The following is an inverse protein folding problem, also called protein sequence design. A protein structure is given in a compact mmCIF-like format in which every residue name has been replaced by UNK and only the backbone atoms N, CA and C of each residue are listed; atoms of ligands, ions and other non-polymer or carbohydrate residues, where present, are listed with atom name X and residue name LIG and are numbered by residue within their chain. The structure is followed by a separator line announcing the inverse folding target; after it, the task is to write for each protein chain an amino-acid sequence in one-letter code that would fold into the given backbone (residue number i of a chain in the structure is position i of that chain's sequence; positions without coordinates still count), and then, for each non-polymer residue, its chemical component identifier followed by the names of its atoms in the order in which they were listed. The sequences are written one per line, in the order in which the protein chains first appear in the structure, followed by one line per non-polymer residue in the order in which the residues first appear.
data_IF_126071987140
#
_entry.id   IF_126071987140
#
_cell.length_a   1.000
_cell.length_b   1.000
_cell.length_c   1.000
_cell.angle_alpha   90.00
_cell.angle_beta   90.00
_cell.angle_gamma   90.00
#
_symmetry.space_group_name_H-M   'P 1'
#
loop_
_entity.id
_entity.type
_entity.pdbx_description
1 polymer ?
#
# COMPACT_ATOMS: atom_id res chain seq x y z
N UNK A 1 38.32 85.64 5.48
CA UNK A 1 37.87 85.45 4.09
C UNK A 1 38.18 83.74 3.85
N UNK A 2 36.56 83.45 3.22
CA UNK A 2 35.29 83.80 3.13
C UNK A 2 34.53 82.46 2.72
N UNK A 3 33.64 82.11 3.51
CA UNK A 3 32.54 81.13 2.65
C UNK A 3 31.81 81.04 3.85
N UNK A 4 30.47 81.42 3.48
CA UNK A 4 29.12 80.93 4.70
C UNK A 4 28.36 79.71 4.29
N UNK A 5 27.61 79.49 4.97
CA UNK A 5 27.69 77.95 5.68
C UNK A 5 25.53 77.47 4.76
N UNK A 6 25.62 76.36 4.23
CA UNK A 6 23.83 76.11 3.96
C UNK A 6 24.21 74.79 4.20
N UNK A 7 22.64 73.88 4.73
CA UNK A 7 22.26 72.67 5.53
C UNK A 7 21.67 71.72 4.60
N UNK A 8 22.25 70.67 4.14
CA UNK A 8 21.71 69.53 3.42
C UNK A 8 20.63 68.76 3.97
N UNK A 9 19.69 69.29 2.90
CA UNK A 9 18.00 68.56 3.27
C UNK A 9 17.65 67.07 3.11
N UNK A 10 16.69 66.70 3.63
CA UNK A 10 16.31 65.23 4.49
C UNK A 10 15.76 64.44 3.26
N UNK A 11 15.79 63.17 3.54
CA UNK A 11 15.77 62.14 2.64
C UNK A 11 14.32 61.91 1.76
N UNK A 12 13.17 63.06 2.15
CA UNK A 12 11.49 63.06 1.70
C UNK A 12 11.38 63.53 0.28
N UNK A 13 12.22 63.88 -0.50
CA UNK A 13 12.31 64.60 -1.60
C UNK A 13 12.47 63.29 -2.70
N UNK A 14 12.89 62.56 -2.39
CA UNK A 14 13.19 61.59 -3.27
C UNK A 14 12.13 60.79 -3.84
N UNK A 15 10.74 60.51 -2.73
CA UNK A 15 10.04 59.86 -3.19
C UNK A 15 8.99 60.32 -4.40
N UNK A 16 9.04 61.51 -4.41
CA UNK A 16 7.68 62.83 -5.00
C UNK A 16 7.94 62.53 -6.33
N UNK A 17 9.29 62.52 -7.33
CA UNK A 17 9.88 62.24 -8.72
C UNK A 17 9.56 60.58 -9.17
N UNK A 18 9.13 59.58 -8.00
CA UNK A 18 8.99 58.30 -9.26
C UNK A 18 7.47 57.87 -9.10
N UNK A 19 6.54 59.00 -8.90
CA UNK A 19 5.29 58.58 -9.37
C UNK A 19 4.93 59.41 -10.30
N UNK A 20 5.67 59.45 -11.65
CA UNK A 20 4.87 60.21 -12.69
C UNK A 20 5.49 59.50 -14.16
N UNK A 21 5.91 58.43 -14.56
CA UNK A 21 6.29 57.67 -15.08
C UNK A 21 5.29 56.62 -15.59
N UNK A 22 4.36 56.35 -16.36
CA UNK A 22 4.18 55.31 -17.49
C UNK A 22 3.31 54.65 -17.18
N UNK A 23 1.61 54.51 -17.80
CA UNK A 23 0.49 54.23 -17.84
C UNK A 23 1.23 52.99 -19.63
N UNK A 24 1.11 52.03 -19.38
CA UNK A 24 0.87 50.95 -20.63
C UNK A 24 -0.17 49.64 -19.83
N UNK A 25 -1.07 49.69 -20.12
CA UNK A 25 -2.23 48.62 -20.02
C UNK A 25 -1.93 47.54 -21.00
N UNK A 26 -1.28 46.47 -20.98
CA UNK A 26 -1.13 45.34 -21.45
C UNK A 26 -1.97 44.04 -20.54
N UNK A 27 -3.11 43.47 -21.06
CA UNK A 27 -4.03 42.75 -20.85
C UNK A 27 -3.19 41.30 -20.88
N UNK A 28 -2.78 41.29 -19.22
CA UNK A 28 -2.47 40.00 -18.84
C UNK A 28 -3.28 39.15 -19.01
N UNK A 29 -2.98 37.87 -20.12
CA UNK A 29 -3.64 36.46 -19.78
C UNK A 29 -3.35 35.51 -18.83
N UNK A 30 -4.43 35.00 -18.29
CA UNK A 30 -3.93 34.97 -17.21
C UNK A 30 -3.21 33.51 -17.33
N UNK A 31 -2.48 32.88 -16.34
CA UNK A 31 -1.41 31.81 -17.05
C UNK A 31 -2.28 30.46 -17.01
N UNK A 32 -1.82 30.05 -18.27
CA UNK A 32 -2.66 28.64 -18.64
C UNK A 32 -2.26 27.51 -17.78
N UNK A 33 -3.14 27.26 -16.50
CA UNK A 33 -2.86 26.05 -15.75
C UNK A 33 -2.30 25.20 -16.81
N UNK A 34 -1.21 24.59 -16.50
CA UNK A 34 -0.64 23.53 -17.28
C UNK A 34 -1.27 21.75 -16.47
N UNK A 35 -1.64 21.15 -16.95
CA UNK A 35 -2.90 19.83 -16.54
C UNK A 35 -1.51 19.01 -15.49
N UNK A 36 -0.23 19.22 -15.39
CA UNK A 36 0.48 18.22 -14.91
C UNK A 36 0.50 18.76 -13.32
N UNK A 37 0.58 20.02 -12.77
CA UNK A 37 0.31 20.61 -11.68
C UNK A 37 -0.71 19.78 -10.53
N UNK A 38 -1.27 18.74 -10.98
CA UNK A 38 -2.75 18.66 -10.27
C UNK A 38 -2.25 17.53 -9.59
N UNK A 39 -1.71 16.67 -10.02
CA UNK A 39 -1.44 15.05 -9.30
C UNK A 39 -0.14 15.55 -7.77
N UNK A 40 0.55 16.17 -8.53
CA UNK A 40 1.43 16.96 -7.56
C UNK A 40 0.70 17.39 -6.21
N UNK A 41 -0.09 18.34 -6.24
CA UNK A 41 -0.58 19.16 -5.34
C UNK A 41 -1.66 18.02 -4.27
N UNK A 42 -2.58 17.02 -5.03
CA UNK A 42 -2.85 16.03 -4.29
C UNK A 42 -2.08 14.87 -3.41
N UNK A 43 -0.99 14.66 -3.53
CA UNK A 43 -0.13 13.54 -3.03
C UNK A 43 0.46 14.73 -1.54
N UNK A 44 0.44 15.98 -1.92
CA UNK A 44 0.80 16.71 -0.95
C UNK A 44 -0.70 16.75 0.84
N UNK A 45 -1.81 16.87 -0.71
CA UNK A 45 -2.92 17.07 0.18
C UNK A 45 -3.59 15.85 0.83
N UNK A 46 -2.91 14.68 0.61
CA UNK A 46 -3.51 13.87 1.29
C UNK A 46 -2.72 13.36 2.41
N UNK A 47 -1.27 13.94 2.27
CA UNK A 47 -0.74 13.69 3.43
C UNK A 47 -0.68 14.47 4.48
N UNK A 48 -2.27 15.25 4.17
CA UNK A 48 -2.58 15.95 6.13
C UNK A 48 -3.45 14.70 6.32
N UNK A 49 -3.29 13.86 7.72
CA UNK A 49 -4.17 13.44 8.01
C UNK A 49 -5.69 13.74 8.24
N UNK A 50 -6.01 14.86 8.26
CA UNK A 50 -7.47 15.51 8.27
C UNK A 50 -8.18 15.41 7.11
N UNK A 51 -7.47 15.41 5.90
CA UNK A 51 -7.76 15.28 4.08
C UNK A 51 -7.56 13.91 3.94
N UNK A 52 -6.92 13.26 4.70
CA UNK A 52 -6.94 11.84 4.46
C UNK A 52 -8.22 10.86 4.85
N UNK A 53 -8.46 11.51 6.61
CA UNK A 53 -9.63 11.26 7.22
C UNK A 53 -11.09 11.40 7.05
N UNK A 54 -11.24 12.54 6.29
CA UNK A 54 -12.13 12.93 5.99
C UNK A 54 -12.69 12.30 4.44
N UNK A 55 -12.10 11.96 3.24
CA UNK A 55 -11.79 11.68 2.74
C UNK A 55 -12.01 10.17 2.00
N UNK A 56 -11.00 9.50 3.03
CA UNK A 56 -11.09 7.72 3.21
C UNK A 56 -12.24 6.98 3.90
N UNK A 57 -12.45 7.74 5.07
CA UNK A 57 -13.19 7.00 5.95
C UNK A 57 -14.52 6.63 5.27
N UNK A 58 -15.60 7.90 4.21
CA UNK A 58 -17.00 7.53 4.14
C UNK A 58 -16.42 5.94 3.10
N UNK A 59 -15.98 5.92 1.94
CA UNK A 59 -15.56 5.10 0.98
C UNK A 59 -15.07 4.22 1.64
N UNK A 60 -14.38 3.88 2.72
CA UNK A 60 -14.04 1.99 3.46
C UNK A 60 -15.35 1.39 3.38
N UNK A 61 -16.48 1.49 4.34
CA UNK A 61 -17.73 0.54 4.07
C UNK A 61 -18.31 0.71 2.85
N UNK A 62 -17.91 1.09 1.63
CA UNK A 62 -18.45 0.98 0.05
C UNK A 62 -17.14 0.27 -0.42
N UNK A 63 -15.74 0.07 -0.50
CA UNK A 63 -15.34 -0.51 -0.63
C UNK A 63 -15.31 -1.85 -0.34
N UNK A 64 -15.46 -2.04 0.87
CA UNK A 64 -15.50 -3.41 1.99
C UNK A 64 -17.07 -3.89 1.69
N UNK A 65 -17.66 -3.21 1.50
CA UNK A 65 -19.06 -3.99 0.96
C UNK A 65 -19.15 -4.28 -0.24
N UNK A 66 -18.98 -3.73 -1.19
CA UNK A 66 -18.41 -4.03 -2.62
C UNK A 66 -17.79 -5.68 -2.62
N UNK A 67 -16.39 -5.39 -2.26
CA UNK A 67 -15.47 -6.22 -1.58
C UNK A 67 -16.17 -7.12 -1.45
N UNK A 68 -16.90 -7.74 -0.17
CA UNK A 68 -17.76 -8.78 -0.06
C UNK A 68 -18.56 -9.19 -0.90
N UNK A 69 -19.51 -9.03 -1.64
CA UNK A 69 -20.19 -9.17 -2.69
C UNK A 69 -19.28 -9.07 -3.58
N UNK A 70 -18.37 -9.26 -4.48
CA UNK A 70 -17.87 -9.74 -5.10
C UNK A 70 -17.02 -10.95 -5.19
N UNK A 71 -16.18 -10.78 -3.67
CA UNK A 71 -16.35 -12.20 -2.89
C UNK A 71 -17.03 -13.09 -2.80
N UNK A 72 -18.00 -12.96 -2.18
CA UNK A 72 -18.90 -13.95 -2.51
C UNK A 72 -19.57 -14.26 -3.71
N UNK A 73 -19.77 -13.65 -4.94
CA UNK A 73 -20.06 -13.92 -5.71
C UNK A 73 -18.89 -15.10 -6.59
N UNK A 74 -17.69 -14.65 -6.19
CA UNK A 74 -16.44 -15.82 -6.54
C UNK A 74 -16.38 -16.84 -5.86
N UNK A 75 -16.36 -16.66 -4.74
CA UNK A 75 -16.36 -18.10 -3.96
C UNK A 75 -17.41 -19.20 -4.35
N UNK A 76 -18.71 -17.83 -4.28
CA UNK A 76 -19.82 -19.41 -4.60
C UNK A 76 -20.01 -20.09 -6.05
N UNK A 77 -19.23 -18.97 -6.92
CA UNK A 77 -18.86 -19.40 -8.30
C UNK A 77 -18.00 -20.59 -8.44
N UNK A 78 -16.89 -20.19 -7.95
CA UNK A 78 -15.90 -21.68 -7.75
C UNK A 78 -16.02 -22.49 -7.04
N UNK A 79 -16.71 -22.47 -6.01
CA UNK A 79 -17.19 -23.48 -5.34
C UNK A 79 -17.94 -24.54 -5.73
N UNK A 80 -19.11 -23.62 -5.98
CA UNK A 80 -19.99 -24.77 -6.54
C UNK A 80 -20.32 -24.99 -8.07
N UNK A 81 -19.50 -23.99 -8.98
CA UNK A 81 -19.84 -23.96 -9.97
C UNK A 81 -19.05 -24.75 -11.45
N UNK A 82 -17.55 -24.29 -10.88
CA UNK A 82 -16.45 -24.30 -11.42
C UNK A 82 -16.10 -25.90 -11.37
N UNK A 83 -15.69 -25.93 -12.93
CA UNK A 83 -15.43 -27.34 -13.69
C UNK A 83 -14.29 -28.00 -12.59
N UNK A 84 -14.24 -29.36 -12.05
CA UNK A 84 -12.93 -30.02 -11.81
C UNK A 84 -11.85 -29.66 -12.87
N UNK A 85 -11.02 -29.88 -11.85
CA UNK A 85 -9.32 -30.02 -13.05
C UNK A 85 -9.10 -31.78 -13.43
N UNK A 86 -9.36 -31.72 -14.39
CA UNK A 86 -8.75 -33.05 -15.06
C UNK A 86 -7.33 -33.86 -13.57
N UNK A 87 -6.25 -33.21 -13.55
CA UNK A 87 -5.78 -33.63 -12.42
C UNK A 87 -5.60 -33.58 -11.18
N UNK A 88 -6.40 -32.45 -10.78
CA UNK A 88 -6.33 -32.12 -9.50
C UNK A 88 -7.92 -32.72 -8.83
N UNK A 89 -9.01 -32.33 -9.88
CA UNK A 89 -9.89 -33.01 -9.11
C UNK A 89 -10.57 -31.81 -8.84
N UNK A 90 -11.89 -32.36 -7.73
CA UNK A 90 -12.38 -31.23 -6.71
C UNK A 90 -11.28 -30.22 -6.18
N UNK A 91 -9.68 -30.82 -5.59
CA UNK A 91 -8.80 -30.31 -5.09
C UNK A 91 -8.78 -28.64 -5.00
N UNK A 92 -8.90 -28.65 -6.72
CA UNK A 92 -8.83 -26.95 -7.43
C UNK A 92 -9.28 -26.09 -6.93
N UNK A 93 -10.53 -26.56 -6.00
CA UNK A 93 -11.47 -25.35 -5.32
C UNK A 93 -10.42 -24.51 -4.36
N UNK A 94 -9.76 -25.28 -4.12
CA UNK A 94 -8.81 -24.80 -2.69
C UNK A 94 -7.69 -23.13 -3.01
N UNK A 95 -7.91 -23.11 -4.57
CA UNK A 95 -7.27 -22.25 -5.81
C UNK A 95 -7.81 -20.78 -5.35
N UNK A 96 -8.98 -20.75 -5.06
CA UNK A 96 -10.02 -19.63 -5.06
C UNK A 96 -9.65 -19.12 -3.68
N UNK A 97 -8.86 -19.98 -2.87
CA UNK A 97 -8.78 -18.89 -1.17
C UNK A 97 -6.97 -18.93 -1.50
N UNK A 98 -6.59 -19.84 -2.00
CA UNK A 98 -4.81 -20.09 -2.02
C UNK A 98 -4.13 -19.22 -2.46
N UNK A 99 -4.77 -19.11 -4.11
CA UNK A 99 -3.84 -17.89 -5.18
C UNK A 99 -4.10 -16.45 -4.40
N UNK A 100 -5.31 -16.05 -4.50
CA UNK A 100 -5.92 -14.84 -4.22
C UNK A 100 -5.06 -14.69 -2.74
N UNK A 101 -4.85 -15.31 -1.61
CA UNK A 101 -3.90 -15.22 -0.60
C UNK A 101 -2.66 -15.04 -0.98
N UNK A 102 -1.81 -15.64 -1.89
CA UNK A 102 -0.42 -15.37 -2.25
C UNK A 102 -0.20 -13.89 -3.43
N UNK A 103 -1.38 -13.85 -4.24
CA UNK A 103 -1.00 -12.41 -4.32
C UNK A 103 -1.37 -11.26 -3.46
N UNK A 104 -1.95 -11.31 -2.25
CA UNK A 104 -2.47 -10.36 -1.61
C UNK A 104 -1.47 -10.46 -0.58
N UNK A 105 -0.62 -11.35 0.01
CA UNK A 105 0.73 -11.15 0.61
C UNK A 105 1.47 -10.30 -0.08
N UNK A 106 1.66 -10.95 -1.37
CA UNK A 106 2.75 -10.17 -2.43
C UNK A 106 2.65 -8.73 -2.60
N UNK A 107 1.58 -8.38 -2.89
CA UNK A 107 1.24 -6.88 -3.37
C UNK A 107 1.45 -6.34 -1.55
N UNK A 108 0.73 -6.40 -0.57
CA UNK A 108 0.74 -5.99 0.60
C UNK A 108 2.53 -5.82 0.56
N UNK A 109 3.16 -6.80 0.66
CA UNK A 109 4.89 -6.71 0.96
C UNK A 109 5.24 -5.33 -0.05
N UNK A 110 5.11 -5.37 -1.86
CA UNK A 110 5.16 -4.38 -2.33
C UNK A 110 5.11 -3.29 -1.54
N UNK A 111 3.85 -3.09 -0.90
CA UNK A 111 3.04 -2.05 -0.14
C UNK A 111 3.82 -1.16 1.03
N UNK A 112 4.41 -2.19 1.80
CA UNK A 112 5.12 -2.24 2.85
C UNK A 112 6.37 -1.18 2.52
N UNK A 113 6.93 -2.00 1.34
CA UNK A 113 8.01 -1.17 0.93
C UNK A 113 8.42 -0.08 0.19
N UNK A 114 7.22 -0.20 -0.47
CA UNK A 114 6.79 1.56 -0.75
C UNK A 114 7.13 2.51 0.05
N UNK A 115 5.97 2.24 1.32
CA UNK A 115 5.42 2.68 2.29
C UNK A 115 7.33 3.16 3.00
N UNK A 116 8.06 1.97 3.58
CA UNK A 116 9.21 2.33 3.80
C UNK A 116 10.07 3.73 2.86
N UNK A 117 10.21 3.15 1.96
CA UNK A 117 10.80 4.19 0.79
C UNK A 117 10.54 5.44 0.65
N UNK A 118 9.00 5.58 1.27
CA UNK A 118 8.04 6.55 1.01
C UNK A 118 8.67 7.35 2.52
N UNK A 119 8.47 6.55 3.42
CA UNK A 119 9.32 7.10 4.70
C UNK A 119 11.05 7.59 4.91
N UNK A 120 11.37 6.68 4.30
CA UNK A 120 13.10 7.15 4.13
C UNK A 120 13.39 8.17 3.12
N UNK A 121 12.81 8.61 2.05
CA UNK A 121 13.19 9.24 1.14
C UNK A 121 12.57 10.90 1.38
N UNK A 122 11.43 10.73 1.20
CA UNK A 122 10.57 12.10 1.63
C UNK A 122 10.06 12.57 3.13
N UNK A 123 10.07 11.69 4.30
CA UNK A 123 9.68 11.52 5.25
C UNK A 123 8.30 11.51 5.21
N UNK A 124 7.71 10.66 4.62
CA UNK A 124 5.89 11.18 4.68
C UNK A 124 5.21 10.80 5.71
N UNK A 125 5.08 11.55 6.41
CA UNK A 125 4.29 11.53 7.53
C UNK A 125 3.02 10.13 8.03
N UNK A 126 2.20 9.57 7.13
CA UNK A 126 1.49 8.57 6.73
C UNK A 126 1.90 7.31 6.26
N UNK A 127 3.29 7.45 6.09
CA UNK A 127 3.63 6.62 5.24
C UNK A 127 4.29 5.44 6.57
N UNK A 128 4.98 6.00 7.36
CA UNK A 128 5.10 4.49 8.74
C UNK A 128 3.75 4.02 9.23
N UNK A 129 3.16 4.72 8.90
CA UNK A 129 1.36 4.45 9.76
C UNK A 129 0.72 3.34 8.61
N UNK A 130 1.03 3.64 7.62
CA UNK A 130 0.35 2.34 6.34
C UNK A 130 1.63 1.61 6.46
N UNK A 131 2.57 1.25 6.85
CA UNK A 131 3.55 0.54 6.67
C UNK A 131 3.11 -0.83 7.87
N UNK A 132 3.13 0.19 9.36
CA UNK A 132 2.80 -0.33 10.80
C UNK A 132 1.29 -0.52 10.52
N UNK A 133 0.12 -0.63 10.19
CA UNK A 133 -1.24 -0.95 9.70
C UNK A 133 -1.18 -2.13 8.55
N UNK A 134 -0.51 -2.20 7.46
CA UNK A 134 -0.31 -2.85 6.38
C UNK A 134 0.41 -4.45 6.61
N UNK A 135 1.45 -4.26 7.84
CA UNK A 135 2.18 -5.37 7.94
C UNK A 135 1.49 -6.88 8.83
N UNK A 136 0.06 -6.29 9.31
CA UNK A 136 -0.50 -7.65 10.20
C UNK A 136 -1.34 -8.37 8.86
N UNK A 137 -1.95 -7.49 7.64
CA UNK A 137 -2.89 -8.24 7.01
C UNK A 137 -2.21 -8.92 5.80
N UNK A 138 -0.89 -8.57 6.03
CA UNK A 138 -0.13 -9.19 4.71
C UNK A 138 0.43 -10.39 5.52
N UNK A 139 0.54 -10.40 6.37
CA UNK A 139 1.36 -11.19 7.76
C UNK A 139 0.34 -12.62 7.61
N UNK A 140 -1.09 -11.94 7.69
CA UNK A 140 -2.79 -12.72 7.62
C UNK A 140 -2.43 -13.81 6.40
N UNK A 141 -2.38 -13.00 5.65
CA UNK A 141 -2.58 -13.39 3.59
C UNK A 141 -1.44 -14.79 3.89
N UNK A 142 -0.26 -14.23 4.16
CA UNK A 142 1.09 -14.98 3.46
C UNK A 142 0.76 -16.39 4.46
N UNK A 143 0.28 -16.45 5.93
CA UNK A 143 0.41 -17.61 6.62
C UNK A 143 -1.16 -18.37 6.12
N UNK A 144 -2.46 -17.47 5.95
CA UNK A 144 -3.20 -18.18 4.66
C UNK A 144 -2.94 -19.07 3.77
N UNK A 145 -2.01 -18.42 3.26
CA UNK A 145 -1.55 -19.40 1.78
C UNK A 145 -0.49 -20.19 1.67
N UNK A 146 0.29 -20.47 3.64
CA UNK A 146 1.16 -21.32 3.53
C UNK A 146 0.09 -22.31 4.55
N UNK A 147 -1.10 -22.21 4.70
CA UNK A 147 -2.00 -23.26 5.40
C UNK A 147 -2.68 -23.84 4.32
N UNK A 148 -3.35 -22.99 3.49
CA UNK A 148 -4.15 -23.73 2.50
C UNK A 148 -3.22 -24.30 1.34
N UNK A 149 -1.83 -23.91 1.08
CA UNK A 149 -1.28 -24.91 0.48
C UNK A 149 -0.83 -25.75 0.53
N UNK A 150 -0.61 -26.20 2.01
CA UNK A 150 -0.63 -27.13 2.68
C UNK A 150 -1.43 -28.40 2.36
N UNK A 151 -2.62 -27.54 2.46
CA UNK A 151 -4.33 -28.81 2.59
C UNK A 151 -4.51 -28.77 1.17
N UNK A 152 -3.37 -28.12 0.11
CA UNK A 152 -3.73 -28.55 -1.15
C UNK A 152 -2.81 -29.53 -1.62
N UNK A 153 -1.60 -29.29 -0.76
CA UNK A 153 -0.70 -29.64 -1.30
C UNK A 153 -0.73 -31.85 -0.83
N UNK A 154 -1.32 -31.85 -0.15
CA UNK A 154 -1.23 -33.06 0.36
C UNK A 154 -2.42 -34.02 -0.80
N UNK A 155 -3.65 -33.68 -0.84
CA UNK A 155 -4.25 -34.75 -1.84
C UNK A 155 -3.29 -34.77 -3.11
N UNK A 156 -2.90 -33.83 -3.86
CA UNK A 156 -2.19 -33.20 -5.40
C UNK A 156 -1.12 -34.42 -5.25
N UNK A 157 -0.32 -33.84 -4.78
CA UNK A 157 0.99 -34.28 -4.33
C UNK A 157 2.07 -35.27 -3.34
N UNK A 158 1.24 -35.93 -2.54
CA UNK A 158 0.97 -36.52 -1.28
C UNK A 158 1.31 -36.19 0.18
N UNK A 159 1.98 -34.80 0.12
CA UNK A 159 2.96 -34.50 1.23
C UNK A 159 2.41 -33.04 1.33
N UNK A 160 2.08 -32.89 2.71
CA UNK A 160 1.65 -31.45 3.07
C UNK A 160 3.00 -30.39 3.02
N UNK A 161 4.36 -30.53 2.84
CA UNK A 161 5.48 -29.39 2.86
C UNK A 161 6.07 -30.49 2.25
N UNK A 162 7.17 -29.34 1.23
CA UNK A 162 8.92 -29.46 0.82
C UNK A 162 9.50 -28.24 1.01
N UNK A 163 10.34 -28.58 0.92
CA UNK A 163 11.44 -27.78 0.77
C UNK A 163 11.84 -27.36 -0.44
N UNK A 164 11.02 -26.45 -1.25
CA UNK A 164 11.14 -26.33 -2.31
C UNK A 164 11.18 -24.39 -2.45
N UNK A 165 11.69 -23.87 -3.70
CA UNK A 165 12.51 -22.47 -3.38
C UNK A 165 10.96 -22.10 -3.35
N UNK A 166 9.91 -22.10 -3.66
CA UNK A 166 8.31 -21.35 -3.58
C UNK A 166 7.93 -21.50 -2.38
N UNK A 167 7.59 -22.69 -1.53
CA UNK A 167 7.21 -22.84 0.10
C UNK A 167 8.48 -22.25 0.51
N UNK A 168 9.39 -22.52 0.25
CA UNK A 168 10.67 -22.20 1.46
C UNK A 168 10.23 -20.08 1.22
N UNK A 169 10.57 -19.29 -0.09
CA UNK A 169 10.16 -18.15 -0.17
C UNK A 169 9.16 -17.51 0.66
N UNK A 170 7.75 -18.28 0.06
CA UNK A 170 6.82 -17.92 1.14
C UNK A 170 6.54 -18.28 2.45
N UNK A 171 7.72 -18.65 3.23
CA UNK A 171 7.68 -19.06 4.43
C UNK A 171 8.78 -18.03 4.95
N UNK A 172 9.60 -17.27 3.99
CA UNK A 172 10.56 -16.49 4.27
C UNK A 172 9.86 -14.85 4.54
N UNK A 173 8.88 -14.51 3.28
CA UNK A 173 7.88 -14.17 3.42
C UNK A 173 6.86 -13.75 4.40
N UNK A 174 6.49 -14.21 5.37
CA UNK A 174 5.99 -14.64 6.54
C UNK A 174 6.52 -14.34 7.32
N UNK A 175 7.72 -14.80 7.92
CA UNK A 175 8.90 -14.31 8.55
C UNK A 175 9.66 -12.86 8.72
N UNK A 176 9.48 -12.69 7.35
CA UNK A 176 9.89 -11.27 7.00
C UNK A 176 8.34 -10.01 7.95
N UNK A 177 7.64 -10.40 7.14
CA UNK A 177 6.49 -10.11 7.57
C UNK A 177 6.44 -9.85 9.26
N UNK A 178 6.59 -10.54 9.69
CA UNK A 178 6.89 -11.11 11.62
C UNK A 178 8.19 -10.34 12.32
N UNK A 179 9.01 -10.27 11.41
CA UNK A 179 10.61 -9.46 11.49
C UNK A 179 9.60 -8.08 11.24
N UNK A 180 9.33 -7.35 10.48
CA UNK A 180 8.49 -6.03 10.48
C UNK A 180 7.86 -5.64 11.85
N UNK A 181 6.87 -5.97 12.05
CA UNK A 181 6.14 -6.11 12.96
C UNK A 181 7.03 -5.76 14.70
N UNK A 182 7.72 -6.74 14.74
CA UNK A 182 8.81 -6.72 15.66
C UNK A 182 9.70 -5.59 16.09
N UNK A 183 10.13 -5.52 14.73
CA UNK A 183 11.11 -4.65 14.88
C UNK A 183 11.17 -3.07 14.58
N UNK A 184 9.70 -3.10 13.96
CA UNK A 184 8.91 -1.27 14.55
C UNK A 184 8.32 -0.79 15.49
N UNK A 185 8.84 -1.84 16.61
CA UNK A 185 7.81 -1.83 17.84
C UNK A 185 8.90 -1.91 18.64
N UNK A 186 10.28 -2.50 18.36
CA UNK A 186 11.41 -2.96 19.19
C UNK A 186 12.27 -1.89 19.86
N UNK A 187 11.76 -0.68 19.20
CA UNK A 187 12.98 0.76 19.99
C UNK A 187 12.19 1.55 21.02
N UNK A 188 12.54 2.15 21.87
CA UNK A 188 11.55 3.74 22.54
C UNK A 188 11.51 4.59 21.91
N UNK A 189 12.61 4.52 21.09
CA UNK A 189 12.09 5.71 19.69
C UNK A 189 11.71 5.32 18.69
N UNK A 190 10.43 5.58 18.34
CA UNK A 190 9.83 5.05 17.53
C UNK A 190 10.50 5.79 15.71
N UNK A 191 11.36 6.94 15.82
CA UNK A 191 11.77 7.10 14.57
C UNK A 191 12.70 6.08 14.47
N UNK A 192 13.30 5.63 14.99
CA UNK A 192 14.43 4.28 15.03
C UNK A 192 13.81 3.22 14.66
N UNK A 193 12.82 2.89 15.19
CA UNK A 193 12.79 1.51 14.81
C UNK A 193 11.56 1.40 13.30
N UNK A 194 10.78 2.76 12.94
CA UNK A 194 10.60 3.27 11.59
C UNK A 194 11.20 2.68 10.44
N UNK A 195 12.57 3.37 10.79
CA UNK A 195 14.20 3.49 9.92
C UNK A 195 14.16 2.19 9.55
N UNK A 196 14.47 1.03 11.05
CA UNK A 196 15.39 -0.13 10.73
C UNK A 196 13.79 -1.10 10.18
N UNK A 197 12.57 -1.03 10.26
CA UNK A 197 11.65 -1.90 9.85
C UNK A 197 11.43 -1.50 8.39
N UNK A 198 11.38 -0.19 7.93
CA UNK A 198 11.69 0.27 6.47
C UNK A 198 12.73 0.09 5.59
N UNK A 199 13.97 -0.49 6.05
CA UNK A 199 15.41 -1.28 5.61
C UNK A 199 14.85 -2.70 5.24
N UNK A 200 14.63 -3.24 6.66
CA UNK A 200 14.14 -4.43 6.50
C UNK A 200 13.06 -4.85 5.42
N UNK A 201 11.67 -4.22 5.36
CA UNK A 201 10.79 -4.04 4.19
C UNK A 201 11.47 -3.87 3.05
N UNK A 202 12.50 -2.86 2.79
CA UNK A 202 13.10 -2.33 0.99
C UNK A 202 14.15 -4.08 1.07
N UNK A 203 14.68 -4.51 2.27
CA UNK A 203 15.62 -5.14 1.47
C UNK A 203 14.50 -7.03 1.36
N UNK A 204 13.56 -6.80 2.05
CA UNK A 204 12.76 -8.10 1.86
C UNK A 204 11.98 -8.01 0.75
N UNK A 205 11.90 -7.26 -0.28
CA UNK A 205 11.36 -7.38 -1.91
C UNK A 205 12.09 -8.09 -2.53
N UNK A 206 13.04 -8.19 -2.69
CA UNK A 206 14.14 -9.13 -3.17
C UNK A 206 13.63 -10.78 -3.56
N UNK A 207 12.77 -10.98 -1.93
CA UNK A 207 12.18 -12.19 -2.26
C UNK A 207 11.25 -12.40 -3.29
N UNK A 208 10.24 -11.26 -3.64
CA UNK A 208 8.71 -11.52 -4.33
C UNK A 208 9.54 -12.12 -5.50
N UNK A 209 10.40 -11.85 -6.52
CA UNK A 209 10.79 -12.27 -7.86
C UNK A 209 11.58 -13.47 -7.17
N UNK A 210 11.68 -13.93 -6.25
CA UNK A 210 12.10 -15.52 -6.01
C UNK A 210 11.12 -16.20 -6.00
N UNK A 211 9.76 -15.77 -4.92
CA UNK A 211 8.62 -16.08 -5.21
C UNK A 211 8.18 -16.50 -6.50
N UNK A 212 7.89 -15.28 -7.59
CA UNK A 212 7.04 -15.79 -8.36
C UNK A 212 7.97 -16.23 -9.46
N UNK A 213 9.32 -16.35 -9.41
CA UNK A 213 10.04 -17.05 -10.43
C UNK A 213 10.66 -18.22 -9.99
N UNK A 214 10.43 -19.09 -8.81
CA UNK A 214 10.96 -20.13 -8.46
C UNK A 214 10.73 -21.20 -9.51
N UNK A 215 9.09 -21.28 -9.70
CA UNK A 215 9.12 -22.06 -10.74
C UNK A 215 9.49 -22.23 -12.07
N UNK A 216 10.30 -21.55 -12.63
CA UNK A 216 10.82 -21.29 -13.76
C UNK A 216 12.70 -21.60 -13.43
N UNK A 217 13.39 -21.08 -12.14
CA UNK A 217 14.57 -20.96 -11.98
C UNK A 217 15.29 -22.80 -10.79
N UNK A 218 13.89 -23.41 -10.58
CA UNK A 218 14.01 -24.44 -10.16
C UNK A 218 13.16 -25.29 -10.46
N UNK A 219 13.34 -27.06 -10.57
CA UNK A 219 12.40 -27.63 -10.39
C UNK A 219 11.62 -27.66 -8.92
N UNK A 220 10.06 -27.57 -9.41
CA UNK A 220 9.38 -27.25 -8.37
C UNK A 220 8.59 -28.34 -8.02
N UNK A 221 7.77 -28.98 -7.39
CA UNK A 221 6.15 -29.83 -7.57
C UNK A 221 5.01 -28.72 -7.72
N UNK A 222 5.73 -27.43 -7.67
CA UNK A 222 4.37 -26.47 -8.25
C UNK A 222 4.29 -26.00 -10.53
N UNK A 223 3.12 -26.34 -10.49
CA UNK A 223 2.80 -25.82 -11.73
C UNK A 223 3.42 -24.67 -12.38
N UNK A 224 3.67 -24.09 -13.14
CA UNK A 224 3.73 -22.77 -13.70
C UNK A 224 2.89 -21.92 -14.20
N UNK A 225 3.16 -20.98 -13.53
CA UNK A 225 1.76 -19.68 -13.66
C UNK A 225 0.76 -19.99 -14.94
N UNK A 226 -0.06 -19.98 -14.11
CA UNK A 226 -1.17 -19.95 -15.28
C UNK A 226 -1.78 -18.88 -16.18
N UNK A 227 -1.47 -17.60 -15.57
CA UNK A 227 -1.39 -16.56 -16.02
C UNK A 227 -0.16 -16.20 -16.73
N UNK A 228 -0.22 -16.56 -17.71
CA UNK A 228 0.61 -15.35 -18.65
C UNK A 228 0.50 -14.22 -19.82
N UNK A 229 1.60 -12.92 -19.17
CA UNK A 229 0.71 -11.98 -19.74
C UNK A 229 1.19 -11.78 -21.36
N UNK A 230 1.50 -12.68 -21.67
CA UNK A 230 1.91 -13.03 -22.99
C UNK A 230 1.28 -13.97 -23.99
N UNK A 231 0.91 -15.04 -23.07
CA UNK A 231 0.18 -16.23 -23.87
C UNK A 231 -1.08 -16.13 -23.41
N UNK A 232 -2.14 -17.02 -24.18
CA UNK A 232 -3.36 -17.18 -23.67
C UNK A 232 -3.20 -18.09 -22.45
N UNK A 233 -4.50 -17.68 -21.28
CA UNK A 233 -4.66 -18.27 -19.76
C UNK A 233 -4.41 -19.98 -20.13
N UNK A 234 -3.29 -20.86 -19.59
CA UNK A 234 -3.32 -22.09 -19.55
C UNK A 234 -4.79 -22.47 -18.89
N UNK A 235 -5.63 -22.07 -18.43
CA UNK A 235 -6.41 -22.26 -17.62
C UNK A 235 -7.98 -22.00 -18.05
N UNK A 236 -9.10 -22.42 -18.29
CA UNK A 236 -10.49 -22.62 -18.51
C UNK A 236 -11.16 -21.28 -18.04
N UNK A 237 -11.74 -20.67 -18.67
CA UNK A 237 -12.33 -19.28 -18.45
C UNK A 237 -13.18 -19.47 -17.38
N UNK A 238 -14.34 -20.93 -17.32
CA UNK A 238 -14.75 -21.23 -16.27
C UNK A 238 -14.35 -21.14 -14.76
N UNK A 239 -13.01 -21.43 -14.55
CA UNK A 239 -11.87 -21.38 -13.65
C UNK A 239 -11.95 -20.43 -13.49
N UNK A 240 -11.05 -19.30 -14.43
CA UNK A 240 -9.95 -17.69 -14.16
C UNK A 240 -11.37 -17.05 -14.27
N UNK A 241 -12.14 -16.96 -14.23
CA UNK A 241 -13.49 -15.94 -13.91
C UNK A 241 -13.41 -15.98 -12.16
N UNK A 242 -14.13 -16.96 -11.76
CA UNK A 242 -14.03 -17.14 -10.50
C UNK A 242 -12.79 -17.05 -9.24
N UNK A 243 -11.73 -16.80 -10.24
CA UNK A 243 -10.09 -16.79 -9.36
C UNK A 243 -10.17 -15.69 -9.50
N UNK A 244 -10.41 -14.69 -10.76
CA UNK A 244 -10.03 -12.98 -10.61
C UNK A 244 -11.00 -12.55 -9.83
N UNK A 245 -12.04 -12.72 -9.53
CA UNK A 245 -13.41 -12.08 -8.07
C UNK A 245 -12.82 -12.37 -7.30
N UNK A 246 -12.27 -13.62 -6.93
CA UNK A 246 -11.71 -13.83 -5.34
C UNK A 246 -10.92 -12.96 -5.41
N UNK A 247 -9.53 -12.82 -6.18
CA UNK A 247 -8.55 -12.28 -6.24
C UNK A 247 -9.16 -10.01 -5.99
N UNK A 248 -10.27 -9.83 -6.73
CA UNK A 248 -10.27 -8.51 -6.49
C UNK A 248 -11.29 -8.38 -5.20
N UNK A 249 -12.32 -9.51 -4.58
CA UNK A 249 -12.88 -9.11 -3.86
C UNK A 249 -12.04 -9.64 -2.80
N UNK A 250 -11.10 -9.98 -2.51
CA UNK A 250 -10.01 -10.15 -1.29
C UNK A 250 -8.94 -9.00 -1.05
N UNK A 251 -9.16 -8.32 -2.10
CA UNK A 251 -8.34 -7.47 -2.03
C UNK A 251 -8.56 -6.30 -1.93
N UNK A 252 -10.00 -6.07 -2.22
CA UNK A 252 -11.08 -4.72 -1.36
C UNK A 252 -11.29 -4.89 -0.12
N UNK A 253 -11.23 -6.32 0.03
CA UNK A 253 -11.71 -6.59 2.01
C UNK A 253 -10.00 -6.18 2.62
N UNK A 254 -9.12 -6.41 1.80
CA UNK A 254 -7.87 -5.62 2.35
C UNK A 254 -7.16 -4.10 2.87
N UNK A 255 -7.73 -3.87 1.37
CA UNK A 255 -7.31 -2.01 0.88
C UNK A 255 -8.83 -1.44 2.20
N UNK A 256 -10.24 -2.31 2.34
CA UNK A 256 -10.86 -1.40 3.31
C UNK A 256 -10.51 -1.87 4.96
N UNK A 257 -9.96 -2.61 4.77
CA UNK A 257 -9.09 -3.44 6.20
C UNK A 257 -8.18 -2.05 6.68
N UNK A 258 -7.27 -2.52 6.27
CA UNK A 258 -6.09 -1.81 5.85
C UNK A 258 -6.40 -0.03 6.50
N UNK A 259 -7.28 0.58 5.31
CA UNK A 259 -7.78 2.06 5.51
C UNK A 259 -8.28 2.00 6.54
N UNK A 260 -9.23 1.18 7.58
CA UNK A 260 -9.93 1.15 8.76
C UNK A 260 -8.97 1.21 9.84
N UNK A 261 -8.05 0.56 9.79
CA UNK A 261 -6.83 0.12 10.93
C UNK A 261 -5.99 1.67 10.70
N UNK A 262 -5.61 2.36 9.62
CA UNK A 262 -4.87 3.86 9.84
C UNK A 262 -6.00 5.15 9.98
N UNK A 263 -7.41 5.11 9.77
CA UNK A 263 -7.89 5.93 10.30
C UNK A 263 -8.24 5.67 11.76
N UNK A 264 -8.44 4.36 11.94
CA UNK A 264 -8.48 4.04 13.61
C UNK A 264 -7.07 4.60 14.20
N UNK A 265 -5.76 4.27 13.95
CA UNK A 265 -4.53 4.93 14.40
C UNK A 265 -4.59 5.94 14.41
N UNK A 266 -4.76 7.05 13.26
CA UNK A 266 -5.19 8.38 13.23
C UNK A 266 -5.79 8.84 14.23
N UNK A 267 -6.86 8.55 14.84
CA UNK A 267 -7.57 9.06 15.18
C UNK A 267 -7.33 8.51 17.29
N UNK A 268 -6.63 7.49 17.06
CA UNK A 268 -6.21 6.99 18.44
C UNK A 268 -4.60 7.97 18.76
N UNK A 269 -3.99 8.43 17.97
CA UNK A 269 -2.99 9.42 18.19
C UNK A 269 -3.60 10.91 18.19
N UNK A 270 -4.51 11.20 17.65
CA UNK A 270 -5.48 12.88 18.30
C UNK A 270 -6.02 12.64 19.49
N UNK A 271 -6.98 11.69 19.43
CA UNK A 271 -7.07 11.56 21.36
C UNK A 271 -6.23 11.72 22.26
N UNK A 272 -4.85 11.12 21.84
CA UNK A 272 -3.83 11.30 22.91
C UNK A 272 -3.12 12.51 22.82
N UNK A 273 -3.25 12.93 21.97
CA UNK A 273 -2.83 14.33 22.19
C UNK A 273 -3.40 15.67 22.76
N UNK A 274 -4.59 15.16 22.76
CA UNK A 274 -5.93 16.22 23.37
C UNK A 274 -5.56 16.27 25.20
N UNK A 275 -5.32 17.84 25.06
CA UNK A 275 -4.80 17.92 26.61
C UNK A 275 -5.97 17.00 27.21
N UNK A 276 -5.80 15.86 28.62
CA UNK A 276 -6.97 15.58 29.71
C UNK A 276 -7.15 16.82 30.52
N UNK A 277 -8.48 17.01 29.77
CA UNK A 277 -9.62 18.08 30.49
C UNK A 277 -10.12 16.98 32.12
N UNK A 278 -8.45 17.17 32.84
CA UNK A 278 -9.42 16.42 34.09
C UNK A 278 -9.99 17.39 34.81
N UNK A 279 -11.36 17.05 35.10
CA UNK A 279 -12.16 18.03 35.73
C UNK A 279 -11.46 18.53 37.13
N UNK A 280 -11.14 20.22 36.87
CA UNK A 280 -11.07 20.17 38.14
C UNK A 280 -12.29 20.34 38.92
N UNK A 281 -11.83 20.14 40.63
CA UNK A 281 -12.65 19.07 41.63
C UNK A 281 -14.08 20.68 41.30
#
# INVERSE_FOLDING_TARGET
MLGLPFPTLTLQTRYLLASIEGSDYGEQCPPKRSPSLTVSLWFHRLANPGVFLRFTRPCLPIIGGLGAVILLVGLVWGLFFSPADWQQGETVRIMYLHVPMAWLASACYVGLALCGACSLIWRHPLADLAALEMGPIGACAALLCLISGSFWGKPTWGTWWVWDARLTSMLVLFFLYCGHIAVIRAFDRPARGQKAAALLALAGVIDLPIITFSVQWWNTLHQPNTLSLSDAPAMSLSMLWPLLLCAIGYSLGAIALIGTRICTAILERRLASLPHRQGQP
#
